data_IF_628282693530
#
_entry.id   IF_628282693530
#
_cell.length_a   1.000
_cell.length_b   1.000
_cell.length_c   1.000
_cell.angle_alpha   90.00
_cell.angle_beta   90.00
_cell.angle_gamma   90.00
#
_symmetry.space_group_name_H-M   'P 1'
#
loop_
_entity.id
_entity.type
_entity.pdbx_description
1 polymer ?
#
# COMPACT_ATOMS: atom_id res chain seq x y z
N UNK A 1 77.96 -7.90 -1.08
CA UNK A 1 76.18 -7.14 -1.57
C UNK A 1 76.20 -6.23 -2.43
N UNK A 2 75.30 -7.06 -2.88
CA UNK A 2 75.29 -6.61 -4.75
C UNK A 2 74.48 -4.92 -5.23
N UNK A 3 74.81 -5.25 -6.48
CA UNK A 3 74.71 -3.80 -7.32
C UNK A 3 73.39 -3.48 -7.24
N UNK A 4 72.99 -1.85 -7.31
CA UNK A 4 72.16 -0.44 -7.61
C UNK A 4 72.22 -0.94 -9.07
N UNK A 5 70.68 -1.38 -9.85
CA UNK A 5 70.25 -0.69 -10.99
C UNK A 5 69.24 0.06 -11.38
N UNK A 6 69.02 0.99 -11.87
CA UNK A 6 67.96 2.13 -12.03
C UNK A 6 67.47 1.68 -13.20
N UNK A 7 66.25 1.78 -13.59
CA UNK A 7 65.56 3.29 -14.43
C UNK A 7 64.88 3.47 -14.14
N UNK A 8 64.52 4.76 -14.34
CA UNK A 8 63.50 5.97 -15.09
C UNK A 8 61.99 4.97 -15.84
N UNK A 9 61.02 5.81 -15.59
CA UNK A 9 59.76 5.53 -16.23
C UNK A 9 58.79 6.69 -15.70
N UNK A 10 58.84 8.00 -16.59
CA UNK A 10 57.74 8.09 -17.23
C UNK A 10 56.57 8.99 -16.74
N UNK A 11 56.64 10.20 -16.42
CA UNK A 11 55.07 10.99 -16.29
C UNK A 11 54.79 11.16 -17.35
N UNK A 12 52.98 10.92 -17.68
CA UNK A 12 52.12 11.40 -18.73
C UNK A 12 51.16 12.05 -17.86
N UNK A 13 51.23 13.23 -18.09
CA UNK A 13 50.21 14.38 -18.11
C UNK A 13 48.94 14.15 -19.10
N UNK A 14 47.96 14.49 -18.85
CA UNK A 14 46.33 14.89 -19.38
C UNK A 14 45.58 13.86 -19.83
N UNK A 15 44.31 13.86 -19.54
CA UNK A 15 43.12 15.47 -19.90
C UNK A 15 42.37 15.31 -18.76
N UNK A 16 41.67 16.16 -18.70
CA UNK A 16 40.30 16.73 -18.14
C UNK A 16 39.97 17.18 -19.34
N UNK A 17 38.70 15.65 -20.16
CA UNK A 17 37.86 16.25 -20.69
C UNK A 17 36.68 15.39 -20.48
N UNK A 18 35.20 15.89 -20.47
CA UNK A 18 34.04 14.69 -19.85
C UNK A 18 32.98 15.14 -19.44
N UNK A 19 32.04 16.16 -19.46
CA UNK A 19 31.43 16.65 -19.15
C UNK A 19 30.12 15.79 -20.01
N UNK A 20 29.21 14.73 -19.13
CA UNK A 20 27.84 13.74 -19.85
C UNK A 20 28.18 12.96 -20.25
N UNK A 21 28.17 11.76 -19.66
CA UNK A 21 27.69 10.10 -20.32
C UNK A 21 26.81 9.52 -19.86
N UNK A 22 25.61 9.60 -20.26
CA UNK A 22 24.37 8.93 -19.96
C UNK A 22 24.87 7.43 -19.74
N UNK A 23 24.66 7.23 -18.40
CA UNK A 23 24.54 5.76 -18.44
C UNK A 23 24.19 4.84 -19.69
N UNK A 24 24.15 3.58 -19.58
CA UNK A 24 23.79 2.87 -20.98
C UNK A 24 22.60 2.19 -20.20
N UNK A 25 21.19 3.04 -20.71
CA UNK A 25 19.73 2.38 -20.52
C UNK A 25 19.93 1.26 -20.80
N UNK A 26 19.71 0.11 -19.86
CA UNK A 26 19.92 -1.16 -19.94
C UNK A 26 18.62 -1.73 -20.97
N UNK A 27 18.21 -2.02 -21.70
CA UNK A 27 16.88 -2.81 -22.49
C UNK A 27 16.60 -3.66 -21.71
N UNK A 28 15.15 -3.55 -21.23
CA UNK A 28 14.94 -4.77 -20.08
C UNK A 28 15.17 -4.83 -18.98
N UNK A 29 15.31 -3.86 -17.76
CA UNK A 29 15.11 -4.51 -16.66
C UNK A 29 13.59 -5.08 -16.66
N UNK A 30 12.96 -6.13 -17.00
CA UNK A 30 11.53 -7.02 -16.72
C UNK A 30 10.78 -6.25 -15.78
N UNK A 31 9.65 -5.98 -15.81
CA UNK A 31 8.64 -4.92 -15.06
C UNK A 31 8.60 -5.97 -13.63
N UNK A 32 9.01 -6.07 -12.67
CA UNK A 32 8.93 -6.62 -11.69
C UNK A 32 7.34 -6.80 -11.68
N UNK A 33 7.26 -8.36 -10.96
CA UNK A 33 5.34 -8.49 -10.99
C UNK A 33 4.68 -7.47 -9.96
N UNK A 34 4.03 -6.54 -10.30
CA UNK A 34 3.18 -5.98 -9.31
C UNK A 34 2.90 -6.97 -8.11
N UNK A 35 3.21 -7.03 -6.79
CA UNK A 35 2.93 -7.44 -5.60
C UNK A 35 2.11 -6.55 -5.25
N UNK A 36 0.64 -6.88 -4.82
CA UNK A 36 -0.48 -6.63 -4.07
C UNK A 36 -0.51 -7.06 -2.17
N UNK A 37 -0.58 -6.22 -1.80
CA UNK A 37 -0.74 -6.02 -0.47
C UNK A 37 -1.81 -5.64 0.28
N UNK A 38 -2.67 -5.82 1.55
CA UNK A 38 -3.27 -5.64 2.61
C UNK A 38 -2.96 -4.81 3.82
N UNK A 39 -2.66 -3.79 4.39
CA UNK A 39 -1.83 -3.14 5.64
C UNK A 39 -2.99 -2.35 6.39
N UNK A 40 -2.66 -1.84 7.52
CA UNK A 40 -3.91 -0.83 8.12
C UNK A 40 -3.27 0.16 8.18
N UNK A 41 -1.64 0.40 8.46
CA UNK A 41 -1.09 1.95 8.78
C UNK A 41 0.07 2.15 7.65
N UNK A 42 0.85 3.10 8.34
CA UNK A 42 2.18 3.15 7.74
C UNK A 42 3.28 1.96 8.26
N UNK A 43 2.95 2.00 9.94
CA UNK A 43 3.64 0.99 10.00
C UNK A 43 3.81 0.05 9.47
N UNK A 44 2.54 -0.76 9.96
CA UNK A 44 1.97 -2.19 8.97
C UNK A 44 3.10 -2.13 7.80
N UNK A 45 2.70 -1.15 6.39
CA UNK A 45 3.26 -1.34 5.41
C UNK A 45 4.56 -1.12 4.91
N UNK A 46 5.40 -0.29 6.40
CA UNK A 46 7.25 -0.15 6.50
C UNK A 46 7.75 -1.43 6.78
N UNK A 47 6.78 -2.19 7.93
CA UNK A 47 7.46 -3.37 8.16
C UNK A 47 7.61 -4.57 7.23
N UNK A 48 6.93 -4.51 6.55
CA UNK A 48 6.86 -5.70 5.84
C UNK A 48 8.20 -5.28 4.29
N UNK A 49 8.72 -4.41 4.70
CA UNK A 49 9.90 -4.29 3.72
C UNK A 49 9.71 -4.09 2.42
N UNK A 50 8.66 -3.99 2.02
CA UNK A 50 8.34 -3.41 0.59
C UNK A 50 8.18 -2.05 0.23
N UNK A 51 8.51 -1.18 0.77
CA UNK A 51 8.18 0.37 0.39
C UNK A 51 8.87 0.86 1.69
N UNK A 52 9.55 2.02 1.84
CA UNK A 52 10.07 2.90 2.61
C UNK A 52 8.67 3.62 3.07
N UNK A 53 9.13 3.64 4.55
CA UNK A 53 7.88 4.71 5.62
C UNK A 53 7.11 5.69 5.23
N UNK A 54 8.01 6.72 4.29
CA UNK A 54 7.36 8.25 3.90
C UNK A 54 6.93 7.68 2.80
N UNK A 55 6.97 6.95 1.81
CA UNK A 55 6.23 6.18 0.47
C UNK A 55 5.43 5.48 1.17
N UNK A 56 5.13 4.79 1.95
CA UNK A 56 3.94 4.55 2.70
C UNK A 56 2.95 5.15 3.33
N UNK A 57 3.50 6.38 3.85
CA UNK A 57 2.73 7.31 4.48
C UNK A 57 1.78 8.13 3.41
N UNK A 58 2.94 8.39 2.50
CA UNK A 58 2.31 9.34 1.26
C UNK A 58 1.29 8.71 0.19
N UNK A 59 0.86 7.29 0.58
CA UNK A 59 0.17 6.21 -0.15
C UNK A 59 -1.21 6.00 0.95
N UNK A 60 -1.11 6.13 1.88
CA UNK A 60 -1.65 6.09 2.75
C UNK A 60 -2.86 7.66 2.74
N UNK A 61 -1.89 8.43 3.26
CA UNK A 61 -2.59 9.74 2.81
C UNK A 61 -3.58 10.43 1.37
N UNK A 62 -3.02 9.68 0.51
CA UNK A 62 -3.66 9.75 -1.10
C UNK A 62 -5.07 8.93 -0.49
N UNK A 63 -4.87 7.48 0.09
CA UNK A 63 -5.96 7.22 0.15
C UNK A 63 -7.02 7.15 1.35
N UNK A 64 -6.89 8.04 1.66
CA UNK A 64 -7.22 8.45 3.02
C UNK A 64 -7.78 9.81 2.52
N UNK A 65 -7.39 10.76 1.74
CA UNK A 65 -8.01 11.52 0.97
C UNK A 65 -9.21 11.66 0.11
N UNK A 66 -8.65 10.28 -0.77
CA UNK A 66 -9.79 9.54 -1.55
C UNK A 66 -10.71 9.13 -0.73
N UNK A 67 -10.70 8.51 0.40
CA UNK A 67 -11.97 8.28 1.16
C UNK A 67 -12.84 9.46 1.92
N UNK A 68 -12.11 10.97 1.98
CA UNK A 68 -13.08 11.26 2.46
C UNK A 68 -13.75 12.43 1.43
N UNK A 69 -13.26 11.85 0.02
CA UNK A 69 -13.61 12.26 -0.81
C UNK A 69 -14.61 12.03 -1.99
N UNK A 70 -14.37 10.17 -1.83
CA UNK A 70 -15.22 9.73 -3.02
C UNK A 70 -16.31 8.74 -2.00
N UNK A 71 -16.08 8.28 -0.81
CA UNK A 71 -16.49 7.59 -0.40
C UNK A 71 -18.31 7.87 -0.30
N UNK A 72 -18.95 6.58 -0.69
CA UNK A 72 -20.60 6.85 -0.32
C UNK A 72 -21.19 7.68 0.78
N UNK A 73 -21.77 9.09 0.63
CA UNK A 73 -22.66 9.23 1.27
C UNK A 73 -23.82 8.81 2.05
N UNK A 74 -24.38 8.93 3.29
CA UNK A 74 -25.55 8.61 3.69
C UNK A 74 -26.34 9.50 4.24
N UNK A 75 -27.36 9.87 4.41
CA UNK A 75 -28.39 10.62 5.13
C UNK A 75 -28.50 9.91 6.47
N UNK A 76 -28.44 9.19 6.65
CA UNK A 76 -28.87 8.41 8.01
C UNK A 76 -28.13 7.29 8.47
N UNK A 77 -27.67 6.47 10.08
CA UNK A 77 -26.99 5.69 10.00
C UNK A 77 -27.59 4.05 9.71
N UNK A 78 -28.62 3.97 9.82
CA UNK A 78 -29.60 3.16 9.33
C UNK A 78 -29.12 2.80 7.68
N UNK A 79 -29.17 3.74 6.99
CA UNK A 79 -28.54 3.73 5.39
C UNK A 79 -27.09 3.51 5.22
N UNK A 80 -26.56 3.74 5.94
CA UNK A 80 -25.14 3.35 5.92
C UNK A 80 -24.76 2.27 6.37
N UNK A 81 -25.27 1.54 7.66
CA UNK A 81 -25.46 0.27 7.92
C UNK A 81 -25.60 -0.50 7.28
N UNK A 82 -27.20 -0.51 6.49
CA UNK A 82 -27.33 -1.33 5.42
C UNK A 82 -26.37 -1.91 4.62
N UNK A 83 -25.67 -0.75 4.10
CA UNK A 83 -24.27 -1.16 2.96
C UNK A 83 -23.35 -1.69 4.37
N UNK A 84 -22.59 -1.38 5.12
CA UNK A 84 -21.30 -1.60 5.48
C UNK A 84 -21.67 -2.37 6.65
N UNK A 85 -22.71 -2.65 6.82
CA UNK A 85 -23.11 -3.52 8.33
C UNK A 85 -22.71 -2.72 9.89
N UNK A 86 -23.64 -2.78 11.09
CA UNK A 86 -23.78 -2.07 12.50
C UNK A 86 -22.49 -1.77 12.70
N UNK A 87 -22.12 -0.19 13.35
CA UNK A 87 -21.50 0.11 13.63
C UNK A 87 -19.78 0.26 12.79
N UNK A 88 -20.24 0.08 11.71
CA UNK A 88 -19.35 0.36 10.51
C UNK A 88 -19.71 1.79 9.77
N UNK A 89 -20.28 2.80 10.12
CA UNK A 89 -20.42 3.97 10.28
C UNK A 89 -19.94 5.11 11.16
N UNK A 90 -19.27 6.20 10.20
CA UNK A 90 -18.92 7.26 11.08
C UNK A 90 -19.64 8.29 10.44
N UNK A 91 -20.15 9.37 11.20
CA UNK A 91 -20.94 10.76 11.43
C UNK A 91 -19.76 11.73 10.71
N UNK A 92 -20.22 12.11 9.63
CA UNK A 92 -19.46 13.27 9.55
C UNK A 92 -19.93 14.81 10.00
N UNK A 93 -18.95 15.78 9.45
CA UNK A 93 -19.60 17.18 9.90
C UNK A 93 -20.54 17.60 9.42
N UNK A 94 -21.23 17.21 8.30
CA UNK A 94 -22.80 17.94 7.68
C UNK A 94 -24.10 17.17 8.19
N UNK A 95 -23.36 16.21 9.36
CA UNK A 95 -24.42 15.71 9.78
C UNK A 95 -24.80 14.50 8.92
N UNK A 96 -24.64 13.57 7.88
CA UNK A 96 -24.34 12.43 6.89
C UNK A 96 -23.42 11.71 7.78
N UNK A 97 -23.45 10.07 6.95
CA UNK A 97 -23.03 9.73 7.35
C UNK A 97 -22.08 8.43 6.31
N UNK A 98 -20.85 8.30 6.85
CA UNK A 98 -19.96 7.67 5.76
C UNK A 98 -19.61 6.21 6.70
N UNK A 99 -19.27 5.08 5.12
CA UNK A 99 -18.52 4.02 5.48
C UNK A 99 -17.10 3.93 6.92
N UNK A 100 -16.71 3.49 7.64
CA UNK A 100 -15.52 3.81 8.41
C UNK A 100 -14.16 3.09 7.42
N UNK A 101 -13.73 3.64 6.72
CA UNK A 101 -12.17 3.14 6.20
C UNK A 101 -11.54 2.04 7.49
N UNK A 102 -11.00 0.81 7.11
CA UNK A 102 -10.53 0.00 7.43
C UNK A 102 -8.87 -0.45 7.13
N UNK A 103 -8.57 -0.82 5.71
CA UNK A 103 -7.50 -0.72 5.59
C UNK A 103 -7.27 -0.20 4.14
N UNK A 104 -6.23 -0.71 3.77
CA UNK A 104 -5.71 -0.42 2.57
C UNK A 104 -5.11 -0.92 1.35
N UNK A 105 -5.07 -1.57 0.12
CA UNK A 105 -5.46 -2.36 -1.02
C UNK A 105 -4.13 -1.41 -1.68
N UNK A 106 -2.81 -2.06 -1.55
CA UNK A 106 -1.53 -1.83 -2.09
C UNK A 106 -1.31 -2.42 -3.08
N UNK A 107 -1.16 -1.29 -4.29
CA UNK A 107 -0.72 -1.93 -5.53
C UNK A 107 1.06 -1.88 -5.81
N UNK A 108 2.15 -2.98 -5.54
CA UNK A 108 3.21 -2.16 -5.21
C UNK A 108 4.13 -2.34 -6.16
N UNK A 109 4.80 -1.20 -6.85
CA UNK A 109 5.71 -1.11 -7.91
C UNK A 109 6.78 -0.20 -7.71
N UNK A 110 7.35 -0.52 -6.80
CA UNK A 110 8.56 0.52 -6.73
C UNK A 110 7.68 2.28 -6.82
N UNK A 111 8.49 3.00 -7.11
CA UNK A 111 7.98 4.43 -7.03
C UNK A 111 6.64 4.61 -7.79
N UNK A 112 5.85 3.96 -8.61
CA UNK A 112 4.66 3.54 -8.98
C UNK A 112 3.81 3.33 -8.11
N UNK A 113 3.87 2.90 -7.12
CA UNK A 113 3.49 2.21 -6.23
C UNK A 113 1.47 2.78 -6.11
N UNK A 114 0.56 1.98 -5.97
CA UNK A 114 -0.74 2.91 -5.23
C UNK A 114 -1.01 2.32 -4.30
N UNK A 115 -2.43 2.99 -3.68
CA UNK A 115 -2.55 2.26 -2.26
C UNK A 115 -4.44 2.99 -2.57
N UNK A 116 -5.37 2.06 -2.40
CA UNK A 116 -7.06 2.55 -2.13
C UNK A 116 -7.51 1.76 -1.21
N UNK A 117 -8.41 2.70 -0.61
CA UNK A 117 -9.26 2.73 0.57
C UNK A 117 -9.84 0.94 0.32
N UNK A 118 -10.17 0.44 1.82
CA UNK A 118 -10.74 -1.07 1.78
C UNK A 118 -11.35 -0.38 3.20
N UNK A 119 -12.76 -1.28 2.96
CA UNK A 119 -14.09 -1.26 3.72
C UNK A 119 -14.45 -2.58 4.28
N UNK A 120 -15.61 -2.65 5.28
CA UNK A 120 -15.63 -3.90 5.54
C UNK A 120 -16.53 -4.90 4.95
N UNK A 121 -16.09 -6.07 5.06
CA UNK A 121 -16.62 -7.28 4.31
C UNK A 121 -18.01 -7.54 4.59
N UNK A 122 -18.69 -7.51 3.37
CA UNK A 122 -20.05 -8.01 3.78
C UNK A 122 -20.59 -9.51 4.33
N UNK A 123 -21.45 -9.64 5.02
CA UNK A 123 -22.01 -11.39 5.05
C UNK A 123 -20.74 -12.60 5.12
N UNK A 124 -19.92 -11.67 6.09
CA UNK A 124 -19.16 -12.73 7.19
C UNK A 124 -17.96 -13.39 6.13
N UNK A 125 -17.46 -12.71 5.31
CA UNK A 125 -16.49 -13.19 4.40
C UNK A 125 -15.06 -12.71 5.19
N UNK A 126 -13.97 -13.66 5.32
CA UNK A 126 -12.53 -12.94 5.84
C UNK A 126 -12.01 -12.17 4.75
N UNK A 127 -12.02 -10.85 4.91
CA UNK A 127 -11.74 -9.82 3.94
C UNK A 127 -12.22 -8.54 4.26
N UNK A 128 -11.95 -7.51 3.01
CA UNK A 128 -12.61 -6.30 3.07
C UNK A 128 -13.21 -6.33 1.62
N UNK A 129 -14.15 -5.00 1.46
CA UNK A 129 -14.66 -4.89 0.16
C UNK A 129 -13.71 -3.47 -0.33
N UNK A 130 -13.55 -3.34 -1.94
CA UNK A 130 -13.53 -2.22 -2.37
C UNK A 130 -14.11 -0.75 -2.39
N UNK A 131 -14.05 -0.18 -3.23
CA UNK A 131 -15.05 1.12 -3.40
C UNK A 131 -16.13 0.81 -3.88
N UNK A 132 -15.31 -0.30 -5.04
CA UNK A 132 -17.07 -0.20 -6.35
C UNK A 132 -17.18 -1.68 -5.31
N UNK A 133 -17.39 -1.94 -3.94
CA UNK A 133 -18.01 -3.28 -3.51
C UNK A 133 -17.56 -4.91 -3.91
N UNK A 134 -16.32 -4.72 -4.72
CA UNK A 134 -15.65 -6.10 -5.00
C UNK A 134 -14.90 -6.50 -3.46
N UNK A 135 -15.35 -7.69 -3.49
CA UNK A 135 -14.61 -8.62 -2.55
C UNK A 135 -12.93 -8.64 -2.64
N UNK A 136 -12.25 -8.44 -1.91
CA UNK A 136 -10.85 -8.61 -1.26
C UNK A 136 -10.67 -9.27 -0.32
N UNK A 137 -10.56 -10.91 -0.74
CA UNK A 137 -9.84 -12.17 0.79
C UNK A 137 -8.78 -11.60 1.11
N UNK A 138 -9.06 -11.90 2.55
CA UNK A 138 -7.86 -11.64 3.55
C UNK A 138 -6.79 -13.10 3.33
N UNK A 139 -7.33 -13.79 2.48
CA UNK A 139 -7.16 -15.70 2.56
C UNK A 139 -6.42 -15.96 1.06
N UNK A 140 -6.18 -14.65 0.32
CA UNK A 140 -6.22 -14.66 -0.63
C UNK A 140 -4.50 -15.07 -0.42
N UNK A 141 -3.71 -16.08 -1.25
CA UNK A 141 -2.29 -16.55 -1.47
C UNK A 141 -1.18 -15.29 -2.18
N UNK A 142 -2.02 -14.65 -3.15
CA UNK A 142 -1.53 -13.93 -3.61
C UNK A 142 -1.13 -12.50 -2.89
N UNK A 143 -1.99 -12.37 -1.97
CA UNK A 143 -1.99 -11.02 -1.36
C UNK A 143 -0.91 -11.38 0.05
N UNK A 144 -0.12 -10.03 -0.05
CA UNK A 144 0.70 -10.13 1.21
C UNK A 144 -0.46 -9.28 2.50
N UNK A 145 -0.32 -10.09 3.56
CA UNK A 145 -2.05 -9.45 4.46
C UNK A 145 -0.67 -9.18 5.95
N UNK A 146 -1.21 -8.00 6.44
CA UNK A 146 -0.59 -7.80 7.41
C UNK A 146 -1.18 -8.53 8.96
N UNK A 147 -0.66 -8.75 9.77
CA UNK A 147 -0.99 -9.02 11.07
C UNK A 147 -2.70 -8.19 11.39
N UNK A 148 -2.71 -7.14 11.67
CA UNK A 148 -3.59 -6.06 11.32
C UNK A 148 -4.62 -6.74 10.72
N UNK A 149 -4.07 -6.37 9.35
CA UNK A 149 -5.65 -6.45 8.63
C UNK A 149 -5.95 -7.84 8.91
N UNK A 150 -5.15 -8.93 8.76
CA UNK A 150 -5.48 -10.19 8.98
C UNK A 150 -6.76 -10.49 10.19
N UNK A 151 -6.35 -9.66 11.14
CA UNK A 151 -7.09 -9.68 12.79
C UNK A 151 -8.64 -8.71 12.67
N UNK A 152 -8.18 -7.92 11.88
CA UNK A 152 -9.66 -6.65 11.50
C UNK A 152 -10.38 -7.58 10.69
N UNK A 153 -10.01 -8.25 9.12
CA UNK A 153 -10.73 -9.32 8.70
C UNK A 153 -11.44 -10.46 9.21
N UNK A 154 -10.86 -10.87 9.96
CA UNK A 154 -11.76 -12.04 11.07
C UNK A 154 -12.72 -11.39 12.32
N UNK A 155 -12.32 -10.14 12.65
CA UNK A 155 -13.14 -9.61 13.52
C UNK A 155 -14.73 -9.12 13.10
N UNK A 156 -14.07 -8.33 11.31
CA UNK A 156 -15.26 -8.37 10.89
C UNK A 156 -16.11 -8.95 10.28
N UNK A 157 -15.71 -10.48 9.91
CA UNK A 157 -16.38 -11.80 9.71
C UNK A 157 -17.33 -12.37 11.12
N UNK A 158 -16.75 -12.66 12.26
CA UNK A 158 -16.96 -12.72 13.33
C UNK A 158 -18.23 -11.66 13.73
N UNK A 159 -18.43 -10.46 13.48
CA UNK A 159 -19.37 -9.29 13.98
C UNK A 159 -20.44 -9.90 12.92
N UNK A 160 -20.28 -9.89 11.36
CA UNK A 160 -21.19 -10.29 10.64
C UNK A 160 -22.14 -11.07 10.78
N UNK A 161 -21.28 -12.70 11.62
CA UNK A 161 -21.94 -13.87 11.58
C UNK A 161 -22.74 -14.16 13.24
N UNK A 162 -22.62 -12.88 13.71
CA UNK A 162 -23.19 -12.81 15.41
C UNK A 162 -24.58 -11.79 15.09
N UNK A 163 -24.57 -11.11 13.73
CA UNK A 163 -25.75 -10.35 13.37
C UNK A 163 -26.99 -11.67 12.74
N UNK A 164 -26.10 -12.47 11.97
CA UNK A 164 -27.19 -13.23 10.82
C UNK A 164 -28.18 -14.62 11.96
N UNK A 165 -27.32 -14.23 13.24
CA UNK A 165 -28.41 -15.00 13.70
C UNK A 165 -29.47 -14.38 14.48
#
# INVERSE_FOLDING_TARGET
MFRPHLPLLAATALLLAGCGQSEPKIPGAAAKPMEKAIFMSTTDCAESGKLPADQCGTLIDRAVKAHETKAPTFKGVRSCEEASGPDRCEKMMDGTFRMRLQAFLFEINGAKSTAAPLYPSAKGAIGFRDAAKKPVSARDDSLIVSQAALTAAHENARLAKEMAK
#
